data_IF_424011496694
#
_entry.id   IF_424011496694
#
_cell.length_a   1.000
_cell.length_b   1.000
_cell.length_c   1.000
_cell.angle_alpha   90.00
_cell.angle_beta   90.00
_cell.angle_gamma   90.00
#
_symmetry.space_group_name_H-M   'P 1'
#
loop_
_entity.id
_entity.type
_entity.pdbx_description
1 polymer ?
#
# COMPACT_ATOMS: atom_id res chain seq x y z
N UNK A 1 3.40 -19.71 0.78
CA UNK A 1 3.16 -18.87 2.29
C UNK A 1 2.66 -17.04 1.61
N UNK A 2 1.94 -16.97 2.37
CA UNK A 2 1.67 -15.28 2.09
C UNK A 2 2.47 -14.41 2.74
N UNK A 3 2.37 -13.05 2.25
CA UNK A 3 3.41 -12.41 2.06
C UNK A 3 3.11 -11.55 3.77
N UNK A 4 3.35 -11.02 4.44
CA UNK A 4 2.94 -10.41 5.50
C UNK A 4 2.36 -9.03 4.98
N UNK A 5 1.80 -8.73 5.89
CA UNK A 5 1.56 -6.84 5.18
C UNK A 5 2.41 -6.03 5.11
N UNK A 6 3.53 -6.26 6.17
CA UNK A 6 4.77 -5.27 6.10
C UNK A 6 5.79 -5.05 5.13
N UNK A 7 5.49 -6.21 4.92
CA UNK A 7 6.15 -6.68 3.44
C UNK A 7 5.81 -6.05 2.15
N UNK A 8 4.12 -6.45 2.47
CA UNK A 8 3.90 -5.61 0.89
C UNK A 8 3.60 -4.63 0.94
N UNK A 9 3.72 -3.72 2.22
CA UNK A 9 3.73 -2.44 2.11
C UNK A 9 5.22 -1.60 1.73
N UNK A 10 6.42 -2.11 2.18
CA UNK A 10 7.31 -1.85 1.89
C UNK A 10 7.71 -2.08 -0.10
N UNK A 11 7.39 -3.36 -0.15
CA UNK A 11 7.26 -3.84 -1.57
C UNK A 11 6.77 -2.53 -2.50
N UNK A 12 5.79 -2.51 -2.12
CA UNK A 12 4.87 -1.73 -2.99
C UNK A 12 5.04 -0.10 -3.11
N UNK A 13 5.81 0.17 -1.81
CA UNK A 13 6.70 1.59 -1.68
C UNK A 13 7.79 1.81 -2.30
N UNK A 14 8.42 0.44 -2.49
CA UNK A 14 10.08 0.34 -3.42
C UNK A 14 9.35 -0.13 -4.92
N UNK A 15 8.45 -0.17 -4.98
CA UNK A 15 8.29 -0.44 -6.77
C UNK A 15 8.01 1.26 -7.05
N UNK A 16 6.76 1.60 -5.96
CA UNK A 16 6.33 2.97 -6.46
C UNK A 16 7.76 4.15 -6.62
N UNK A 17 8.13 4.18 -5.92
CA UNK A 17 9.65 5.01 -5.58
C UNK A 17 10.55 5.00 -6.53
N UNK A 18 10.64 3.60 -7.09
CA UNK A 18 12.05 3.38 -7.95
C UNK A 18 11.53 3.60 -9.24
N UNK A 19 9.61 3.63 -9.70
CA UNK A 19 9.06 3.80 -10.70
C UNK A 19 9.45 2.78 -11.89
N UNK A 20 9.27 1.47 -11.00
CA UNK A 20 9.45 -0.02 -11.94
C UNK A 20 8.24 -0.42 -12.18
N UNK A 21 7.08 0.43 -11.69
CA UNK A 21 5.73 -0.17 -11.88
C UNK A 21 5.19 0.26 -13.45
N UNK A 22 6.29 1.48 -14.07
CA UNK A 22 6.13 1.52 -15.43
C UNK A 22 6.35 0.80 -16.54
N UNK A 23 6.80 -0.67 -15.78
CA UNK A 23 7.20 -1.57 -16.81
C UNK A 23 6.39 -3.04 -16.96
N UNK A 24 5.35 -2.54 -15.60
CA UNK A 24 4.30 -3.55 -16.10
C UNK A 24 3.38 -3.53 -16.82
N UNK A 25 2.81 -4.40 -17.35
CA UNK A 25 1.38 -4.19 -18.03
C UNK A 25 0.37 -3.53 -17.40
N UNK A 26 0.01 -3.86 -16.44
CA UNK A 26 -0.66 -3.13 -15.45
C UNK A 26 -0.32 -3.19 -13.96
N UNK A 27 -0.52 -1.82 -13.77
CA UNK A 27 -0.30 -2.00 -12.09
C UNK A 27 -1.66 -0.90 -11.59
N UNK A 28 -2.05 -1.12 -10.37
CA UNK A 28 -3.47 -0.61 -10.05
C UNK A 28 -2.54 0.25 -9.11
N UNK A 29 -3.26 1.00 -8.58
CA UNK A 29 -3.67 2.25 -7.27
C UNK A 29 -4.27 2.02 -6.98
N UNK A 30 -4.49 1.52 -5.65
CA UNK A 30 -5.85 1.65 -4.54
C UNK A 30 -5.95 2.52 -3.36
N UNK A 31 -6.92 2.93 -3.87
CA UNK A 31 -7.04 4.58 -3.30
C UNK A 31 -8.45 4.41 -2.16
N UNK A 32 -7.99 5.11 -0.88
CA UNK A 32 -9.63 5.31 0.13
C UNK A 32 -10.18 6.73 -0.81
N UNK A 33 -10.76 6.85 -0.14
CA UNK A 33 -11.52 8.33 0.18
C UNK A 33 -10.29 9.22 0.69
N UNK A 34 -11.26 10.40 0.85
CA UNK A 34 -10.00 11.85 1.12
C UNK A 34 -10.13 12.41 2.36
N UNK A 35 -11.11 11.77 3.03
CA UNK A 35 -11.01 11.71 4.66
C UNK A 35 -9.99 11.14 5.07
N UNK A 36 -9.46 10.05 4.66
CA UNK A 36 -8.14 9.40 5.03
C UNK A 36 -8.55 8.43 6.40
N UNK A 37 -9.26 8.32 6.86
CA UNK A 37 -10.06 7.81 8.08
C UNK A 37 -9.77 6.11 8.04
N UNK A 38 -9.37 5.24 9.26
CA UNK A 38 -8.48 4.17 9.26
C UNK A 38 -9.06 3.67 8.67
N UNK A 39 -10.45 3.28 8.49
CA UNK A 39 -11.69 2.37 7.78
C UNK A 39 -10.93 2.80 6.26
N UNK A 40 -10.70 3.82 5.72
CA UNK A 40 -10.08 3.92 4.33
C UNK A 40 -9.08 3.69 4.16
N UNK A 41 -8.45 3.28 5.15
CA UNK A 41 -6.24 3.54 4.78
C UNK A 41 -6.24 2.02 4.88
N UNK A 42 -7.27 1.12 5.73
CA UNK A 42 -7.31 -0.83 6.32
C UNK A 42 -7.59 -0.98 4.97
N UNK A 43 -8.66 -0.34 4.45
CA UNK A 43 -9.21 -1.49 3.96
C UNK A 43 -8.67 -1.26 1.85
N UNK A 44 -8.07 -0.02 1.71
CA UNK A 44 -6.63 0.49 0.26
C UNK A 44 -5.53 -0.78 0.27
N UNK A 45 -5.15 -1.22 1.81
CA UNK A 45 -4.76 -1.81 2.22
C UNK A 45 -4.82 -3.30 2.21
N UNK A 46 -5.79 -3.48 2.31
CA UNK A 46 -6.58 -4.85 2.28
C UNK A 46 -6.82 -5.31 0.96
N UNK A 47 -7.27 -4.20 0.18
CA UNK A 47 -7.37 -4.63 -1.16
C UNK A 47 -6.24 -4.74 -2.01
N UNK A 48 -5.65 -3.73 -2.14
CA UNK A 48 -4.29 -3.84 -2.30
C UNK A 48 -3.26 -5.11 -1.98
N UNK A 49 -3.69 -5.49 -0.82
CA UNK A 49 -2.47 -6.92 -0.97
C UNK A 49 -3.75 -8.18 -1.38
N UNK A 50 -5.24 -8.08 -1.34
CA UNK A 50 -5.84 -8.93 -2.52
C UNK A 50 -5.94 -9.31 -3.39
N UNK A 51 -5.17 -8.12 -4.36
CA UNK A 51 -4.57 -7.84 -6.21
C UNK A 51 -3.37 -8.37 -5.99
N UNK A 52 -2.46 -8.31 -5.18
CA UNK A 52 -0.91 -8.53 -5.34
C UNK A 52 -1.19 -10.15 -5.44
N UNK A 53 -2.17 -10.88 -4.32
CA UNK A 53 -1.24 -11.91 -3.39
C UNK A 53 -2.40 -13.28 -4.24
N UNK A 54 -3.51 -12.56 -4.67
CA UNK A 54 -4.48 -14.17 -4.86
C UNK A 54 -5.14 -13.46 -5.61
N UNK A 55 -5.46 -12.31 -6.40
CA UNK A 55 -6.31 -12.70 -7.86
C UNK A 55 -4.96 -12.64 -9.09
N UNK A 56 -3.49 -12.20 -8.96
CA UNK A 56 -2.52 -12.14 -9.55
C UNK A 56 -1.33 -13.66 -9.48
N UNK A 57 -2.08 -14.24 -8.85
CA UNK A 57 -1.61 -16.24 -8.83
C UNK A 57 -0.60 -15.90 -8.98
N UNK A 58 0.31 -16.23 -8.21
CA UNK A 58 1.74 -17.36 -8.60
C UNK A 58 2.40 -17.68 -9.65
N UNK A 59 2.94 -16.54 -10.11
CA UNK A 59 3.98 -16.36 -11.43
C UNK A 59 5.06 -16.45 -10.42
N UNK A 60 6.28 -17.17 -10.98
CA UNK A 60 7.65 -17.15 -10.18
C UNK A 60 8.13 -15.92 -9.46
N UNK A 61 8.05 -14.83 -10.30
CA UNK A 61 7.88 -13.23 -10.60
C UNK A 61 7.14 -12.71 -9.53
N UNK A 62 6.65 -12.76 -8.17
CA UNK A 62 5.76 -11.85 -7.36
C UNK A 62 6.16 -10.60 -7.53
N UNK A 63 5.39 -10.48 -8.55
CA UNK A 63 5.63 -8.50 -9.10
C UNK A 63 4.48 -8.12 -8.03
N UNK A 64 4.85 -6.99 -7.43
CA UNK A 64 3.94 -6.11 -7.13
C UNK A 64 2.91 -5.65 -7.66
N UNK A 65 1.66 -5.56 -8.35
CA UNK A 65 0.89 -4.80 -9.33
C UNK A 65 -0.27 -4.03 -8.98
N UNK A 66 -0.04 -4.29 -7.15
CA UNK A 66 -0.88 -3.05 -6.68
C UNK A 66 -0.18 -2.32 -5.67
N UNK A 67 -0.75 -1.09 -5.42
CA UNK A 67 -0.18 -0.02 -4.29
C UNK A 67 -1.50 0.84 -3.74
N UNK A 68 -1.67 0.71 -2.43
CA UNK A 68 -2.35 1.47 -1.93
C UNK A 68 -1.86 2.56 -1.58
N UNK A 69 -2.93 3.52 -1.65
CA UNK A 69 -2.59 5.15 -1.26
C UNK A 69 -3.17 5.63 -0.23
N UNK A 70 -2.80 6.38 0.59
CA UNK A 70 -3.43 7.31 1.22
C UNK A 70 -3.74 8.36 0.85
N UNK A 71 -5.48 8.87 0.17
CA UNK A 71 -5.89 9.67 -0.27
C UNK A 71 -5.22 11.19 0.48
N UNK A 72 -4.41 11.40 0.91
CA UNK A 72 -3.87 12.91 1.55
C UNK A 72 -2.40 13.17 1.16
N UNK A 73 -1.86 14.52 0.88
CA UNK A 73 -0.70 15.12 0.95
C UNK A 73 0.28 14.08 2.38
N UNK A 74 1.39 13.98 1.58
CA UNK A 74 2.49 13.50 2.45
C UNK A 74 2.23 14.22 3.49
N UNK A 75 2.73 15.39 3.87
CA UNK A 75 3.16 16.56 4.81
C UNK A 75 1.30 15.94 5.76
N UNK A 76 0.43 16.09 5.49
CA UNK A 76 -0.92 15.65 6.42
C UNK A 76 -0.93 14.62 6.96
N UNK A 77 0.55 13.28 6.85
CA UNK A 77 0.38 12.26 7.35
C UNK A 77 -0.01 11.84 9.00
N UNK A 78 1.01 12.67 9.52
CA UNK A 78 1.26 13.42 10.71
C UNK A 78 -0.08 13.46 11.29
N UNK A 79 -0.95 14.41 10.79
CA UNK A 79 -2.41 14.29 11.50
C UNK A 79 -3.30 13.40 11.63
N UNK A 80 -2.89 12.52 10.87
CA UNK A 80 -3.54 11.31 10.71
C UNK A 80 -2.88 9.80 11.94
N UNK A 81 -3.33 10.47 13.17
CA UNK A 81 -2.42 9.86 14.21
C UNK A 81 -3.04 8.95 14.67
N UNK A 82 -4.47 8.22 14.67
CA UNK A 82 -4.95 6.81 14.75
C UNK A 82 -4.21 6.31 13.62
N UNK A 83 -4.37 6.46 12.85
CA UNK A 83 -4.40 5.93 10.75
C UNK A 83 -2.53 5.30 11.32
N UNK A 84 -1.94 5.71 11.44
CA UNK A 84 -0.24 6.25 11.90
C UNK A 84 0.25 5.14 12.85
N UNK A 85 -0.57 5.18 13.96
CA UNK A 85 -0.30 4.86 15.08
C UNK A 85 -0.84 3.09 15.04
N UNK A 86 -2.39 3.15 14.21
CA UNK A 86 -2.50 1.62 14.39
C UNK A 86 -1.25 0.68 13.48
N UNK A 87 -1.14 1.29 12.25
CA UNK A 87 -0.30 0.72 11.09
C UNK A 87 1.72 0.19 11.77
N UNK A 88 1.89 1.39 12.51
CA UNK A 88 3.05 1.39 13.11
C UNK A 88 3.17 0.43 14.59
N UNK A 89 2.20 0.22 14.72
CA UNK A 89 1.47 -1.14 15.81
C UNK A 89 1.65 -2.43 15.21
N UNK A 90 1.22 -2.49 14.03
CA UNK A 90 1.46 -3.87 13.28
C UNK A 90 2.27 -3.66 12.06
N UNK A 91 3.70 -2.78 12.29
CA UNK A 91 5.13 -3.20 11.61
C UNK A 91 5.12 -2.71 10.67
N UNK A 92 4.03 -1.30 9.92
CA UNK A 92 4.38 -1.02 9.25
C UNK A 92 4.96 0.87 9.11
N UNK A 93 6.41 1.04 8.85
CA UNK A 93 6.58 2.04 8.90
C UNK A 93 5.88 3.14 8.09
N UNK A 94 5.86 4.53 8.58
CA UNK A 94 5.31 6.00 7.95
C UNK A 94 5.97 5.62 6.42
N UNK A 95 7.15 5.70 6.31
CA UNK A 95 7.81 6.13 4.86
C UNK A 95 7.25 4.45 3.84
N UNK A 96 6.27 3.26 4.62
CA UNK A 96 6.04 2.98 3.57
C UNK A 96 4.42 3.23 3.04
N UNK A 97 4.15 4.47 3.36
CA UNK A 97 2.77 4.68 2.61
C UNK A 97 2.98 5.56 1.77
N UNK A 98 2.34 5.47 0.93
CA UNK A 98 2.01 6.27 -0.65
C UNK A 98 1.34 7.40 -0.09
N UNK A 99 1.44 8.70 -0.15
CA UNK A 99 0.84 9.77 -0.21
C UNK A 99 0.42 10.40 -1.92
N UNK A 100 -0.45 10.68 -2.03
CA UNK A 100 -0.22 11.58 -3.12
C UNK A 100 0.36 13.14 -2.90
#
# INVERSE_FOLDING_TARGET
MLRSVSEFMRDAALTVKSGSWIKQKQFRFVVGNEACDLDSAVCAVARGLLLADVLEGSSVEKRVCAAPVLNIPRSELCLKTEVVFWFQDNGIEPDSFICW
#
